data_IF_204209002168
#
_entry.id   IF_204209002168
#
_cell.length_a   1.000
_cell.length_b   1.000
_cell.length_c   1.000
_cell.angle_alpha   90.00
_cell.angle_beta   90.00
_cell.angle_gamma   90.00
#
_symmetry.space_group_name_H-M   'P 1'
#
loop_
_entity.id
_entity.type
_entity.pdbx_description
1 polymer ?
#
# COMPACT_ATOMS: atom_id res chain seq x y z
N UNK A 1 20.33 -11.82 -9.21
CA UNK A 1 19.79 -11.79 -7.97
C UNK A 1 20.48 -12.01 -6.79
N UNK A 2 20.37 -11.33 -5.67
CA UNK A 2 21.35 -11.11 -4.43
C UNK A 2 20.76 -13.15 -3.88
N UNK A 3 21.33 -13.40 -3.69
CA UNK A 3 21.37 -15.15 -2.84
C UNK A 3 20.25 -14.83 -1.67
N UNK A 4 19.80 -13.76 -0.96
CA UNK A 4 18.99 -13.45 -0.04
C UNK A 4 17.74 -12.63 -0.73
N UNK A 5 16.64 -12.73 -0.85
CA UNK A 5 15.76 -12.11 -1.48
C UNK A 5 15.32 -10.48 -0.86
N UNK A 6 16.65 -9.76 0.00
CA UNK A 6 16.41 -8.68 0.72
C UNK A 6 16.50 -7.82 0.09
N UNK A 7 16.00 -6.64 -0.74
CA UNK A 7 16.19 -5.54 -0.72
C UNK A 7 16.41 -4.31 0.28
N UNK A 8 17.94 -3.95 0.68
CA UNK A 8 17.99 -3.18 1.46
C UNK A 8 17.58 -1.79 1.03
N UNK A 9 17.04 -0.89 1.62
CA UNK A 9 16.85 0.59 1.82
C UNK A 9 16.88 1.40 3.09
N UNK A 10 17.62 2.54 2.64
CA UNK A 10 17.69 3.12 4.19
C UNK A 10 15.82 3.35 4.52
N UNK A 11 15.31 3.29 3.75
CA UNK A 11 13.93 4.02 4.32
C UNK A 11 13.38 3.04 5.08
N UNK A 12 14.00 1.65 5.52
CA UNK A 12 13.30 0.08 5.82
C UNK A 12 14.18 0.28 7.41
N UNK A 13 15.60 0.90 7.35
CA UNK A 13 16.78 0.59 8.46
C UNK A 13 15.62 2.10 9.11
N UNK A 14 15.40 3.34 8.78
CA UNK A 14 15.07 4.42 9.59
C UNK A 14 13.41 3.82 9.93
N UNK A 15 13.02 2.77 9.52
CA UNK A 15 11.89 2.50 10.21
C UNK A 15 10.53 2.63 9.69
N UNK A 16 10.62 3.77 8.75
CA UNK A 16 9.88 4.58 7.82
C UNK A 16 8.72 3.90 7.28
N UNK A 17 9.15 2.33 6.65
CA UNK A 17 8.23 1.51 6.04
C UNK A 17 7.76 1.09 6.82
N UNK A 18 8.09 0.62 8.10
CA UNK A 18 7.47 -0.37 9.21
C UNK A 18 5.97 0.79 9.72
N UNK A 19 6.57 1.74 9.86
CA UNK A 19 5.49 2.86 10.45
C UNK A 19 3.90 2.93 9.29
N UNK A 20 4.60 2.94 8.11
CA UNK A 20 3.32 2.83 6.61
C UNK A 20 2.95 1.68 6.55
N UNK A 21 3.17 0.49 7.05
CA UNK A 21 2.74 -0.28 7.00
C UNK A 21 2.02 -0.98 8.49
N UNK A 22 2.39 -0.52 9.50
CA UNK A 22 1.47 -0.25 10.71
C UNK A 22 -0.15 0.22 10.74
N UNK A 23 -0.16 1.45 10.21
CA UNK A 23 -1.02 2.73 9.57
C UNK A 23 -1.62 1.70 8.64
N UNK A 24 -1.67 1.47 7.63
CA UNK A 24 -2.08 0.59 6.46
C UNK A 24 -2.52 -0.46 7.11
N UNK A 25 -2.30 -1.18 8.39
CA UNK A 25 -2.96 -2.74 8.73
C UNK A 25 -3.97 -2.04 10.12
N UNK A 26 -3.68 -1.32 10.63
CA UNK A 26 -4.93 -0.38 11.43
C UNK A 26 -5.44 0.09 11.05
N UNK A 27 -5.92 1.14 9.99
CA UNK A 27 -7.03 2.09 9.33
C UNK A 27 -7.68 1.60 7.76
N UNK A 28 -6.38 0.25 7.40
CA UNK A 28 -7.28 -0.49 6.34
C UNK A 28 -7.01 0.31 5.23
N UNK A 29 -6.21 1.04 5.11
CA UNK A 29 -6.44 2.71 3.63
C UNK A 29 -4.56 1.79 3.57
N UNK A 30 -4.96 1.40 2.15
CA UNK A 30 -3.55 1.21 1.20
C UNK A 30 -2.69 2.41 1.22
N UNK A 31 -1.35 2.43 1.40
CA UNK A 31 -0.29 3.71 1.31
C UNK A 31 0.49 3.36 0.33
N UNK A 32 -0.18 2.57 -0.45
CA UNK A 32 0.34 2.36 -1.80
C UNK A 32 -0.05 3.61 -3.20
N UNK A 33 0.46 3.86 -3.57
CA UNK A 33 -0.39 4.10 -4.94
C UNK A 33 -1.33 3.60 -5.78
N UNK A 34 -0.60 2.41 -6.35
CA UNK A 34 -1.88 1.88 -6.64
C UNK A 34 -3.33 0.54 -5.52
N UNK A 35 -2.56 0.31 -4.80
CA UNK A 35 -4.03 0.47 -3.58
C UNK A 35 -4.84 1.74 -3.73
N UNK A 36 -4.82 2.70 -3.51
CA UNK A 36 -5.34 4.01 -3.75
C UNK A 36 -6.09 3.77 -4.75
N UNK A 37 -5.24 3.72 -6.15
CA UNK A 37 -6.07 3.99 -7.32
C UNK A 37 -6.75 2.76 -7.40
N UNK A 38 -6.48 1.38 -7.52
CA UNK A 38 -7.49 0.49 -6.73
C UNK A 38 -8.99 0.89 -5.79
N UNK A 39 -8.71 1.46 -4.59
CA UNK A 39 -9.67 1.63 -3.93
C UNK A 39 -10.78 2.95 -4.67
N UNK A 40 -10.20 3.99 -5.21
CA UNK A 40 -10.91 4.65 -5.97
C UNK A 40 -11.62 4.44 -7.11
N UNK A 41 -11.10 3.34 -8.02
CA UNK A 41 -11.83 2.68 -9.13
C UNK A 41 -12.45 2.09 -9.03
N UNK A 42 -12.85 0.76 -7.71
CA UNK A 42 -13.82 0.19 -7.32
C UNK A 42 -14.60 1.11 -6.78
N UNK A 43 -14.53 2.16 -6.49
CA UNK A 43 -15.81 3.06 -5.58
C UNK A 43 -16.61 3.60 -7.30
N UNK A 44 -15.62 4.35 -7.98
CA UNK A 44 -16.09 5.19 -9.38
C UNK A 44 -16.99 3.83 -10.07
N UNK A 45 -16.19 2.64 -10.10
CA UNK A 45 -17.19 2.02 -10.57
C UNK A 45 -18.72 1.36 -10.27
N UNK A 46 -18.31 1.10 -8.77
CA UNK A 46 -19.76 1.35 -8.12
C UNK A 46 -20.85 2.29 -8.31
N UNK A 47 -20.24 3.36 -8.53
CA UNK A 47 -21.30 4.43 -8.63
C UNK A 47 -21.73 4.44 -9.78
N UNK A 48 -21.20 4.42 -11.23
CA UNK A 48 -21.53 3.95 -11.89
C UNK A 48 -21.97 3.23 -12.68
N UNK A 49 -21.79 2.22 -11.93
CA UNK A 49 -22.90 0.61 -13.11
C UNK A 49 -23.74 0.13 -11.87
N UNK A 50 -23.99 1.34 -10.45
CA UNK A 50 -25.06 1.15 -9.45
C UNK A 50 -26.03 -0.35 -9.21
N UNK A 51 -25.03 -1.22 -9.02
CA UNK A 51 -25.61 -2.47 -8.30
C UNK A 51 -24.86 -2.71 -6.83
#
# INVERSE_FOLDING_TARGET
>A
MSKFGFSFSLSRLLGITGVKQRFARKTGIPTSKTGIERKIGSLIIRSLFKK
#
